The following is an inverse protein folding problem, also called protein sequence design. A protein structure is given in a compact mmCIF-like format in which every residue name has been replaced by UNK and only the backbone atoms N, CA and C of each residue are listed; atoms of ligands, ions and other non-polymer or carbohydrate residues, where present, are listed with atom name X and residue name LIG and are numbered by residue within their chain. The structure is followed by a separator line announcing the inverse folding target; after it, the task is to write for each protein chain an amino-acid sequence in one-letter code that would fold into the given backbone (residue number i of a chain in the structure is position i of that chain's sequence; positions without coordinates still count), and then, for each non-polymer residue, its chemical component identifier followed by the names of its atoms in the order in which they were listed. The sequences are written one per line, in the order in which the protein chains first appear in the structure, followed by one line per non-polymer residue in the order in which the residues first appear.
data_IF_980313544585
#
_entry.id   IF_980313544585
#
_cell.length_a   1.000
_cell.length_b   1.000
_cell.length_c   1.000
_cell.angle_alpha   90.00
_cell.angle_beta   90.00
_cell.angle_gamma   90.00
#
_symmetry.space_group_name_H-M   'P 1'
#
loop_
_entity.id
_entity.type
_entity.pdbx_description
1 polymer ?
#
# COMPACT_ATOMS: atom_id res chain seq x y z
N UNK A 1 -34.80 55.27 -35.05
CA UNK A 1 -33.46 54.06 -35.26
C UNK A 1 -32.77 53.20 -34.43
N UNK A 2 -33.38 52.14 -33.44
CA UNK A 2 -33.34 51.19 -32.52
C UNK A 2 -32.31 50.40 -32.50
N UNK A 3 -31.48 50.80 -31.53
CA UNK A 3 -30.53 49.83 -31.82
C UNK A 3 -30.72 48.73 -30.63
N UNK A 4 -30.88 47.40 -31.05
CA UNK A 4 -30.71 46.23 -30.01
C UNK A 4 -29.43 45.54 -29.92
N UNK A 5 -28.68 46.03 -28.39
CA UNK A 5 -27.56 45.29 -28.02
C UNK A 5 -27.83 43.57 -27.66
N UNK A 6 -27.39 42.68 -28.60
CA UNK A 6 -27.71 41.63 -27.97
C UNK A 6 -26.57 40.59 -27.30
N UNK A 7 -26.64 40.71 -25.89
CA UNK A 7 -25.99 40.46 -24.64
C UNK A 7 -25.83 38.82 -24.94
N UNK A 8 -24.62 38.39 -25.28
CA UNK A 8 -24.42 36.93 -25.49
C UNK A 8 -23.95 36.40 -23.69
N UNK A 9 -24.87 35.36 -23.28
CA UNK A 9 -24.54 34.72 -21.78
C UNK A 9 -23.81 33.69 -22.19
N UNK A 10 -22.36 33.84 -21.87
CA UNK A 10 -21.47 32.64 -21.73
C UNK A 10 -22.05 31.48 -20.77
N UNK A 11 -22.30 30.94 -21.10
CA UNK A 11 -22.62 29.71 -19.78
C UNK A 11 -21.28 28.93 -19.97
N UNK A 12 -20.28 29.22 -18.47
CA UNK A 12 -19.54 28.29 -18.60
C UNK A 12 -19.57 27.24 -17.29
N UNK A 13 -19.66 26.33 -18.33
CA UNK A 13 -19.92 24.60 -18.18
C UNK A 13 -18.38 24.80 -17.00
N UNK A 14 -18.91 24.79 -15.82
CA UNK A 14 -17.87 23.64 -14.34
C UNK A 14 -17.74 22.40 -14.56
N UNK A 15 -16.49 21.81 -15.44
CA UNK A 15 -16.31 20.35 -15.53
C UNK A 15 -16.51 19.94 -14.04
N UNK A 16 -17.02 19.06 -13.99
CA UNK A 16 -16.72 19.20 -12.58
C UNK A 16 -15.64 17.34 -12.72
N UNK A 17 -14.71 18.11 -12.68
CA UNK A 17 -13.53 16.64 -12.43
C UNK A 17 -13.86 15.42 -11.53
N UNK A 18 -14.44 14.55 -11.64
CA UNK A 18 -14.76 13.25 -10.55
C UNK A 18 -12.96 13.14 -9.76
N UNK A 19 -12.75 13.16 -8.64
CA UNK A 19 -12.04 12.46 -8.13
C UNK A 19 -11.05 11.66 -8.30
N UNK A 20 -10.22 11.68 -9.16
CA UNK A 20 -9.19 10.52 -9.30
C UNK A 20 -9.06 9.93 -7.96
N UNK A 21 -9.48 8.72 -7.53
CA UNK A 21 -9.15 7.92 -6.16
C UNK A 21 -7.71 8.64 -6.18
N UNK A 22 -7.02 8.87 -5.27
CA UNK A 22 -5.96 9.66 -4.56
C UNK A 22 -5.82 8.67 -3.24
N UNK A 23 -4.56 8.08 -3.31
CA UNK A 23 -3.97 7.59 -1.92
C UNK A 23 -4.63 8.58 -0.70
N UNK A 24 -4.97 7.82 0.47
CA UNK A 24 -4.95 8.62 1.50
C UNK A 24 -3.94 9.69 1.62
N UNK A 25 -4.07 10.79 2.00
CA UNK A 25 -3.16 11.97 1.90
C UNK A 25 -2.49 11.81 3.69
N UNK A 26 -0.84 12.55 3.53
CA UNK A 26 -0.54 12.83 5.10
C UNK A 26 -1.65 13.22 5.90
N UNK A 27 -1.17 13.14 7.73
CA UNK A 27 -2.00 13.83 8.15
C UNK A 27 -3.71 12.81 8.54
N UNK A 28 -3.95 12.08 7.39
CA UNK A 28 -5.24 11.18 7.59
C UNK A 28 -5.25 10.20 8.63
N UNK A 29 -5.93 9.68 8.80
CA UNK A 29 -6.45 8.39 9.97
C UNK A 29 -6.38 7.44 9.28
N UNK A 30 -5.45 6.55 9.07
CA UNK A 30 -4.94 5.46 8.94
C UNK A 30 -6.33 4.14 9.54
N UNK A 31 -7.04 3.48 8.29
CA UNK A 31 -8.16 2.67 8.68
C UNK A 31 -7.72 1.59 9.28
N UNK A 32 -8.28 1.28 10.62
CA UNK A 32 -7.66 0.00 11.13
C UNK A 32 -8.30 -0.89 10.34
N UNK A 33 -7.54 -2.17 9.83
CA UNK A 33 -7.65 -3.18 9.40
C UNK A 33 -7.32 -4.77 9.82
N UNK A 34 -8.11 -5.88 9.99
CA UNK A 34 -6.85 -7.26 10.32
C UNK A 34 -7.28 -7.83 8.99
N UNK A 35 -5.94 -8.81 8.68
CA UNK A 35 -5.55 -9.37 7.93
C UNK A 35 -5.06 -10.95 7.92
N UNK A 36 -5.40 -11.91 6.47
CA UNK A 36 -4.58 -12.94 6.72
C UNK A 36 -3.32 -12.77 6.58
N UNK A 37 -1.83 -12.81 7.01
CA UNK A 37 -0.48 -12.88 6.69
C UNK A 37 0.39 -13.76 6.44
N UNK A 38 1.33 -13.95 6.17
CA UNK A 38 1.85 -15.16 5.93
C UNK A 38 3.36 -14.70 6.26
N UNK A 39 4.28 -15.15 7.25
CA UNK A 39 6.08 -15.02 7.01
C UNK A 39 6.60 -16.20 7.38
N UNK A 40 7.72 -16.62 6.61
CA UNK A 40 8.47 -17.81 6.76
C UNK A 40 7.33 -19.01 6.48
N UNK A 41 6.26 -18.84 5.58
CA UNK A 41 5.45 -19.79 5.40
C UNK A 41 4.06 -20.03 6.20
N UNK A 42 4.32 -19.28 7.16
CA UNK A 42 3.62 -19.61 8.16
C UNK A 42 2.37 -18.69 8.24
N UNK A 43 1.42 -19.25 8.69
CA UNK A 43 -0.29 -17.99 8.39
C UNK A 43 -0.12 -17.54 10.00
N UNK A 44 -0.61 -16.22 9.77
CA UNK A 44 -0.85 -15.21 11.23
C UNK A 44 -2.15 -14.10 11.00
N UNK A 45 -2.34 -13.62 12.25
CA UNK A 45 -3.42 -12.84 11.69
C UNK A 45 -2.40 -11.57 11.86
N UNK A 46 -2.55 -10.15 10.90
CA UNK A 46 -2.38 -9.19 11.56
C UNK A 46 -2.91 -8.28 11.84
N UNK A 47 -2.88 -7.33 12.95
CA UNK A 47 -3.89 -6.06 12.80
C UNK A 47 -3.20 -4.82 13.18
N UNK A 48 -3.40 -3.80 12.52
CA UNK A 48 -2.73 -2.72 12.32
C UNK A 48 -2.30 -1.66 14.00
N UNK A 49 -4.03 -2.24 14.31
CA UNK A 49 -3.81 -1.54 15.56
C UNK A 49 -2.72 -2.35 16.62
N UNK A 50 -2.64 -3.33 16.93
CA UNK A 50 -1.71 -4.12 17.74
C UNK A 50 -0.03 -4.39 16.91
N UNK A 51 0.07 -4.02 15.50
CA UNK A 51 1.60 -3.18 15.17
C UNK A 51 1.65 -1.97 15.67
N UNK A 52 0.91 -0.99 15.38
CA UNK A 52 1.18 0.30 16.01
C UNK A 52 1.31 0.30 17.60
N UNK A 53 0.89 -0.44 18.22
CA UNK A 53 1.69 -0.47 19.78
C UNK A 53 3.15 -0.59 19.99
N UNK A 54 3.64 -1.50 18.39
CA UNK A 54 5.28 -1.63 18.52
C UNK A 54 5.76 -0.31 18.37
N UNK A 55 5.33 0.25 17.41
CA UNK A 55 6.34 1.28 16.56
C UNK A 55 5.60 2.03 15.43
N UNK A 56 6.00 2.81 14.95
CA UNK A 56 5.51 2.83 13.65
C UNK A 56 5.67 1.90 12.32
N UNK A 57 4.89 1.48 11.97
CA UNK A 57 4.28 0.50 10.75
C UNK A 57 4.39 1.61 8.96
N UNK A 58 5.27 0.43 8.60
CA UNK A 58 5.38 0.62 7.11
C UNK A 58 4.51 -0.33 6.51
N UNK A 59 3.71 0.05 5.69
CA UNK A 59 2.53 -0.68 5.20
C UNK A 59 3.59 -0.49 3.50
N UNK A 60 3.75 -1.89 2.82
CA UNK A 60 3.17 -0.91 0.98
C UNK A 60 2.34 -2.49 0.11
N UNK A 61 1.51 -1.62 0.15
CA UNK A 61 0.18 -2.55 -1.19
C UNK A 61 0.71 -2.35 -2.39
N UNK A 62 0.85 -3.71 -3.12
CA UNK A 62 1.42 -4.01 -4.49
C UNK A 62 0.35 -4.79 -4.93
N UNK A 63 0.14 -4.71 -6.44
CA UNK A 63 -0.89 -5.65 -7.30
C UNK A 63 -1.46 -6.90 -6.88
N UNK A 64 0.02 -7.68 -7.10
CA UNK A 64 -0.03 -9.48 -7.37
C UNK A 64 1.12 -9.95 -7.17
N UNK A 65 1.16 -10.90 -5.81
CA UNK A 65 2.86 -12.26 -5.75
C UNK A 65 3.01 -12.61 -7.35
N UNK A 66 4.27 -12.72 -7.10
CA UNK A 66 5.10 -13.45 -8.45
C UNK A 66 5.00 -12.69 -9.69
N UNK A 67 4.16 -10.99 -9.75
CA UNK A 67 4.70 -10.34 -10.76
C UNK A 67 6.19 -9.69 -10.82
N UNK A 68 6.30 -9.68 -11.76
CA UNK A 68 8.17 -9.29 -12.08
C UNK A 68 8.16 -8.16 -11.05
N UNK A 69 6.97 -7.03 -11.03
CA UNK A 69 7.62 -5.61 -10.82
C UNK A 69 7.75 -5.58 -9.19
N UNK A 70 6.12 -6.38 -8.74
CA UNK A 70 6.33 -7.28 -7.29
C UNK A 70 7.38 -7.44 -6.40
N UNK A 71 7.55 -8.79 -7.20
CA UNK A 71 9.02 -10.01 -6.97
C UNK A 71 10.37 -8.56 -6.36
N UNK A 72 10.51 -7.69 -7.41
CA UNK A 72 11.40 -7.01 -7.33
C UNK A 72 11.44 -5.86 -5.77
N UNK A 73 10.30 -5.43 -6.17
CA UNK A 73 10.02 -4.65 -4.80
C UNK A 73 10.33 -5.48 -3.23
N UNK A 74 9.77 -6.50 -3.72
CA UNK A 74 9.45 -7.33 -1.97
C UNK A 74 10.77 -7.67 -2.06
N UNK A 75 11.82 -8.08 -2.48
CA UNK A 75 13.33 -8.23 -2.34
C UNK A 75 13.91 -7.28 -2.34
N UNK A 76 13.69 -5.94 -2.49
CA UNK A 76 14.40 -4.62 -1.76
C UNK A 76 13.66 -4.06 -0.41
N UNK A 77 12.53 -4.76 -0.11
CA UNK A 77 11.93 -4.59 0.86
C UNK A 77 12.67 -5.34 2.15
N UNK A 78 13.24 -7.08 1.62
CA UNK A 78 13.58 -7.71 2.46
C UNK A 78 15.61 -7.82 2.55
N UNK A 79 15.87 -7.16 1.64
CA UNK A 79 17.27 -6.70 1.80
C UNK A 79 17.00 -5.35 2.83
N UNK A 80 16.29 -4.35 3.25
CA UNK A 80 16.47 -3.34 3.43
C UNK A 80 15.27 -3.88 5.13
N UNK A 81 15.05 -5.04 5.34
CA UNK A 81 14.29 -5.14 6.55
C UNK A 81 14.93 -5.28 7.66
N UNK A 82 16.43 -5.46 7.88
CA UNK A 82 17.13 -5.13 8.92
C UNK A 82 16.90 -3.54 9.48
N UNK A 83 17.12 -2.71 8.62
CA UNK A 83 17.14 -1.10 8.62
C UNK A 83 16.06 -0.65 9.53
N UNK A 84 14.50 -1.47 8.51
CA UNK A 84 13.72 -1.26 8.99
C UNK A 84 13.45 -1.03 10.81
N UNK A 85 13.95 -2.74 10.91
CA UNK A 85 13.61 -3.11 12.49
C UNK A 85 14.35 -2.34 13.28
N UNK A 86 15.72 -2.01 12.98
CA UNK A 86 16.65 -0.96 13.47
C UNK A 86 15.99 0.13 13.84
N UNK A 87 14.98 0.99 12.69
CA UNK A 87 14.46 1.97 13.03
C UNK A 87 13.26 2.25 13.97
N UNK A 88 13.08 0.94 14.52
CA UNK A 88 11.91 0.31 15.14
C UNK A 88 10.94 0.45 14.44
N UNK A 89 10.39 0.45 13.16
CA UNK A 89 9.56 -0.03 12.27
C UNK A 89 8.62 -1.59 12.02
N UNK A 90 7.71 -1.74 12.15
CA UNK A 90 6.98 -2.89 11.37
C UNK A 90 6.93 -2.35 10.15
N UNK A 91 7.48 -3.48 9.53
CA UNK A 91 7.37 -3.72 7.90
C UNK A 91 6.26 -4.94 7.45
N UNK A 92 5.16 -4.55 6.41
CA UNK A 92 4.34 -5.27 6.08
C UNK A 92 4.03 -5.20 4.41
N UNK A 93 4.03 -6.00 3.54
CA UNK A 93 3.24 -6.15 2.49
C UNK A 93 2.32 -6.86 2.37
N UNK A 94 1.36 -5.80 1.65
CA UNK A 94 -0.35 -5.89 1.51
C UNK A 94 -0.91 -6.30 -0.14
N UNK A 95 -1.38 -7.57 -0.49
CA UNK A 95 -1.74 -7.32 -1.93
C UNK A 95 -3.39 -7.97 -1.40
N UNK A 96 -4.20 -8.07 -2.92
CA UNK A 96 -5.27 -8.22 -2.80
C UNK A 96 -4.86 -9.20 -4.12
N UNK A 97 -3.96 -9.60 -4.64
CA UNK A 97 -3.77 -10.49 -6.29
C UNK A 97 -2.15 -11.51 -6.06
N UNK A 98 -2.49 -12.30 -6.56
CA UNK A 98 -1.40 -13.51 -7.12
C UNK A 98 -1.33 -13.67 -7.96
N UNK A 99 0.09 -14.33 -9.20
CA UNK A 99 -0.04 -15.01 -9.97
C UNK A 99 0.53 -16.24 -9.97
N UNK A 100 -0.67 -17.74 -10.12
CA UNK A 100 -0.76 -18.76 -10.03
C UNK A 100 0.60 -19.08 -10.78
N UNK A 101 1.14 -20.71 -10.70
CA UNK A 101 1.86 -21.49 -11.12
C UNK A 101 2.13 -21.49 -12.65
N UNK A 102 0.32 -21.97 -12.68
CA UNK A 102 0.12 -21.97 -14.06
C UNK A 102 -0.01 -20.75 -15.07
N UNK A 103 0.29 -19.73 -14.27
CA UNK A 103 0.31 -18.17 -14.82
C UNK A 103 -0.92 -17.26 -15.07
N UNK A 104 -1.90 -17.88 -14.39
CA UNK A 104 -3.50 -17.51 -14.42
C UNK A 104 -3.35 -16.34 -13.08
N UNK A 105 -4.00 -15.42 -13.17
CA UNK A 105 -4.18 -14.29 -12.33
C UNK A 105 -5.63 -14.53 -10.98
N UNK A 106 -5.17 -14.39 -9.89
CA UNK A 106 -6.18 -14.99 -8.78
C UNK A 106 -6.33 -13.87 -7.14
N UNK A 107 -7.15 -13.88 -6.66
CA UNK A 107 -7.33 -13.38 -5.63
C UNK A 107 -6.00 -13.70 -4.59
N UNK A 108 -5.55 -12.72 -3.67
CA UNK A 108 -4.66 -13.57 -3.00
C UNK A 108 -5.20 -14.10 -1.53
N UNK A 109 -6.60 -13.78 -1.37
CA UNK A 109 -6.86 -14.34 -0.15
C UNK A 109 -7.37 -15.99 -0.60
N UNK A 110 -8.22 -16.31 -1.71
CA UNK A 110 -7.98 -17.30 -1.93
C UNK A 110 -7.02 -18.35 -2.20
N UNK A 111 -6.13 -17.58 -2.31
CA UNK A 111 -5.01 -18.47 -2.71
C UNK A 111 -3.87 -18.43 -1.34
N UNK A 112 -3.88 -18.76 -0.46
CA UNK A 112 -3.12 -18.47 1.00
C UNK A 112 -1.86 -19.33 0.40
N UNK A 113 -2.23 -20.07 0.26
CA UNK A 113 -0.56 -21.25 0.00
C UNK A 113 0.16 -20.38 -1.24
N UNK A 114 -0.47 -20.19 -2.07
CA UNK A 114 0.91 -19.38 -2.93
C UNK A 114 1.44 -18.12 -2.68
N UNK A 115 0.64 -17.28 -1.60
CA UNK A 115 1.41 -16.04 -0.80
C UNK A 115 2.08 -16.56 0.75
N UNK A 116 2.03 -18.14 0.93
CA UNK A 116 3.14 -18.11 2.05
C UNK A 116 4.61 -18.44 0.54
N UNK A 117 4.26 -19.73 -0.29
CA UNK A 117 5.04 -19.56 -1.22
C UNK A 117 6.38 -18.13 -1.69
N UNK A 118 5.34 -17.42 -1.78
CA UNK A 118 5.69 -16.08 -2.48
C UNK A 118 6.25 -15.66 -1.11
N UNK A 119 5.93 -15.81 0.03
CA UNK A 119 6.32 -15.18 1.62
C UNK A 119 8.03 -15.78 1.60
N UNK A 120 7.84 -17.08 1.71
CA UNK A 120 8.94 -17.98 2.13
C UNK A 120 10.35 -17.64 1.13
N UNK A 121 9.58 -17.16 -0.48
CA UNK A 121 10.96 -17.92 -1.38
C UNK A 121 11.89 -15.74 -1.16
N UNK A 122 10.70 -14.66 -1.20
CA UNK A 122 10.62 -13.41 -1.52
C UNK A 122 11.12 -12.51 -0.57
N UNK A 123 9.84 -12.38 0.62
CA UNK A 123 10.47 -11.90 1.82
C UNK A 123 11.40 -12.56 3.18
N UNK A 124 11.99 -13.96 2.78
CA UNK A 124 12.84 -14.75 2.97
C UNK A 124 12.81 -14.66 5.06
N UNK A 125 12.04 -14.52 5.19
CA UNK A 125 11.25 -14.61 6.63
C UNK A 125 11.73 -13.08 7.27
N UNK A 126 12.00 -12.43 6.74
CA UNK A 126 12.93 -10.85 7.08
C UNK A 126 11.50 -10.07 7.57
N UNK A 127 10.18 -9.97 6.62
CA UNK A 127 8.79 -9.40 7.37
C UNK A 127 7.39 -10.33 6.69
N UNK A 128 6.41 -9.93 7.19
CA UNK A 128 4.63 -10.59 6.67
C UNK A 128 4.76 -10.35 5.47
N UNK A 129 3.80 -10.32 4.46
CA UNK A 129 3.08 -10.31 3.70
C UNK A 129 1.52 -10.67 4.28
N UNK A 130 0.64 -10.07 3.79
CA UNK A 130 -0.89 -10.41 4.15
C UNK A 130 -1.77 -10.20 2.48
N UNK A 131 -2.86 -10.90 2.77
CA UNK A 131 -3.43 -10.96 1.47
C UNK A 131 -5.00 -9.90 2.35
N UNK A 132 -4.95 -8.73 1.58
CA UNK A 132 -5.96 -7.90 1.88
C UNK A 132 -7.25 -7.74 1.01
N UNK A 133 -8.35 -7.78 1.50
CA UNK A 133 -9.60 -7.61 0.97
C UNK A 133 -9.90 -6.28 0.14
N UNK A 134 -10.65 -6.69 -0.75
CA UNK A 134 -11.16 -5.23 -1.72
C UNK A 134 -11.59 -4.04 -0.41
N UNK A 135 -12.15 -4.34 0.57
CA UNK A 135 -12.92 -3.20 1.46
C UNK A 135 -11.68 -2.33 1.92
N UNK A 136 -10.57 -3.07 2.28
CA UNK A 136 -9.44 -2.39 2.62
C UNK A 136 -8.66 -1.64 1.36
N UNK A 137 -8.59 -2.43 0.21
CA UNK A 137 -8.34 -2.00 -0.62
C UNK A 137 -8.72 -0.15 -0.87
N UNK A 138 -10.35 -0.34 -0.79
CA UNK A 138 -10.88 1.24 -1.18
C UNK A 138 -10.78 1.90 0.41
N UNK A 139 -10.62 1.45 1.67
CA UNK A 139 -10.43 2.13 2.50
C UNK A 139 -9.03 3.29 2.55
N UNK A 140 -8.01 2.41 2.07
CA UNK A 140 -7.39 3.23 1.85
C UNK A 140 -6.80 4.16 0.17
N UNK A 141 -7.97 4.20 -0.34
CA UNK A 141 -7.95 4.91 -1.75
C UNK A 141 -6.81 4.04 -2.71
N UNK A 142 -5.92 2.55 -2.47
CA UNK A 142 -5.68 2.32 -3.51
C UNK A 142 -5.66 1.51 -4.48
N UNK A 143 -7.19 1.37 -4.69
CA UNK A 143 -7.61 0.57 -6.31
C UNK A 143 -7.16 0.66 -7.41
N UNK A 144 -6.61 -0.72 -7.74
CA UNK A 144 -5.66 -0.58 -9.22
C UNK A 144 -6.66 -0.28 -10.24
N UNK A 145 -7.03 0.57 -11.14
CA UNK A 145 -7.89 0.95 -11.80
C UNK A 145 -8.11 -0.11 -13.15
N UNK A 146 -7.08 -0.97 -13.52
CA UNK A 146 -7.70 -1.82 -14.19
C UNK A 146 -8.26 -3.40 -13.61
N UNK A 147 -8.24 -3.29 -12.21
CA UNK A 147 -8.81 -4.28 -11.51
C UNK A 147 -8.96 -3.88 -10.28
N UNK A 148 -10.26 -3.62 -10.19
CA UNK A 148 -11.00 -2.82 -8.88
C UNK A 148 -10.58 -3.72 -7.38
N UNK A 149 -10.66 -4.94 -7.61
CA UNK A 149 -9.92 -5.86 -6.34
C UNK A 149 -9.01 -6.28 -5.97
N UNK A 150 -7.88 -5.28 -7.26
CA UNK A 150 -6.46 -5.28 -6.66
C UNK A 150 -5.89 -4.32 -6.59
N UNK A 151 -4.84 -3.72 -5.20
CA UNK A 151 -4.24 -2.20 -5.48
C UNK A 151 -3.40 -1.96 -6.39
N UNK A 152 -3.21 -0.78 -6.41
CA UNK A 152 -1.96 -0.09 -7.15
C UNK A 152 -0.59 -0.31 -6.43
N UNK A 153 0.19 0.30 -6.69
CA UNK A 153 1.54 0.54 -5.80
C UNK A 153 1.72 1.34 -4.95
N UNK A 154 1.17 1.54 -3.84
CA UNK A 154 1.16 2.58 -2.79
C UNK A 154 1.91 2.15 -1.88
N UNK A 155 2.92 2.66 -1.03
CA UNK A 155 3.40 2.63 0.60
C UNK A 155 3.06 4.02 1.24
N UNK A 156 2.83 3.56 2.48
CA UNK A 156 2.58 4.42 3.43
C UNK A 156 3.48 3.98 4.98
N UNK A 157 3.70 5.32 5.86
CA UNK A 157 4.30 5.40 6.99
C UNK A 157 3.24 5.73 7.75
N UNK A 158 2.83 4.30 8.64
CA UNK A 158 1.57 4.96 9.80
C UNK A 158 2.46 4.84 10.95
N UNK A 159 2.25 6.07 11.91
CA UNK A 159 2.49 6.27 13.19
C UNK A 159 1.76 5.83 14.50
N UNK A 160 2.18 5.59 15.54
CA UNK A 160 1.62 4.87 16.88
C UNK A 160 0.32 5.57 17.09
N UNK A 161 -0.08 6.85 17.06
CA UNK A 161 -0.96 7.48 17.28
C UNK A 161 -2.06 7.28 15.64
N UNK A 162 -1.85 6.59 15.05
CA UNK A 162 -2.74 5.91 13.95
C UNK A 162 -3.09 7.05 12.55
N UNK A 163 -1.72 8.23 12.60
CA UNK A 163 -1.62 9.09 11.64
C UNK A 163 -0.37 8.43 10.46
N UNK A 164 -1.28 8.91 9.37
CA UNK A 164 -0.51 8.51 8.00
C UNK A 164 0.59 9.70 8.15
N UNK A 165 2.11 9.41 8.45
CA UNK A 165 3.56 10.27 8.27
C UNK A 165 3.64 9.94 7.41
N UNK A 166 3.50 9.51 6.20
CA UNK A 166 4.28 9.26 5.15
C UNK A 166 3.31 8.70 3.74
N UNK A 167 2.82 9.44 2.56
CA UNK A 167 2.41 8.15 1.66
C UNK A 167 3.26 8.40 0.18
N UNK A 168 3.47 7.43 -0.16
CA UNK A 168 4.21 7.46 -1.71
C UNK A 168 3.62 6.46 -2.75
N UNK A 169 3.26 7.14 -3.71
CA UNK A 169 2.58 6.26 -5.55
C UNK A 169 3.06 6.15 -6.44
N UNK A 170 3.65 4.99 -6.96
CA UNK A 170 4.46 4.71 -8.28
C UNK A 170 4.38 3.72 -8.53
N UNK A 171 4.62 3.58 -9.89
CA UNK A 171 4.45 2.05 -10.06
C UNK A 171 6.29 1.60 -10.07
N UNK A 172 7.25 2.27 -9.96
CA UNK A 172 8.88 2.29 -9.68
C UNK A 172 8.27 1.57 -8.66
N UNK A 173 9.03 0.16 -8.44
CA UNK A 173 9.39 -0.25 -7.15
C UNK A 173 10.19 0.21 -6.03
N UNK A 174 11.54 0.52 -6.72
CA UNK A 174 12.76 0.90 -6.14
C UNK A 174 12.79 2.21 -5.09
N UNK A 175 12.04 2.97 -5.53
CA UNK A 175 11.91 4.01 -4.60
C UNK A 175 10.94 4.10 -3.19
N UNK A 176 10.15 3.12 -3.35
CA UNK A 176 9.39 2.80 -2.20
C UNK A 176 10.41 2.31 -0.93
N UNK A 177 11.16 1.92 -1.20
CA UNK A 177 12.09 1.26 0.11
C UNK A 177 12.36 2.56 0.23
N UNK A 178 13.48 3.75 -0.24
CA UNK A 178 13.95 4.49 0.31
C UNK A 178 13.25 5.60 0.73
N UNK A 179 12.38 5.87 0.20
CA UNK A 179 11.29 6.51 0.48
C UNK A 179 10.41 6.61 2.24
N UNK A 180 10.26 5.06 2.23
CA UNK A 180 9.73 4.75 3.88
C UNK A 180 10.45 4.55 4.44
N UNK A 181 12.25 4.26 4.38
CA UNK A 181 12.81 4.30 5.26
C UNK A 181 13.54 5.26 5.32
N UNK A 182 13.03 6.51 4.50
CA UNK A 182 13.86 7.98 5.13
C UNK A 182 13.05 8.50 6.44
N UNK A 183 11.41 7.93 6.15
CA UNK A 183 10.62 8.47 6.94
C UNK A 183 10.57 7.73 8.55
N UNK A 184 10.89 6.37 8.89
CA UNK A 184 10.53 6.21 9.77
C UNK A 184 12.17 6.53 10.40
N UNK A 185 12.96 6.54 9.64
CA UNK A 185 14.41 7.63 10.37
C UNK A 185 14.07 8.53 10.95
N UNK A 186 13.19 9.28 10.24
CA UNK A 186 13.03 10.91 10.58
C UNK A 186 12.22 10.49 11.93
N UNK A 187 11.29 9.83 11.79
CA UNK A 187 10.14 9.56 12.54
C UNK A 187 11.25 9.10 13.82
N UNK A 188 12.08 7.77 14.31
CA UNK A 188 12.23 7.75 15.06
C UNK A 188 13.52 8.67 15.70
N UNK A 189 14.31 9.65 14.81
CA UNK A 189 15.32 10.72 15.42
C UNK A 189 14.51 12.06 16.16
N UNK A 190 12.61 12.00 15.80
CA UNK A 190 12.23 12.95 16.62
C UNK A 190 11.33 12.86 17.80
N UNK A 191 11.70 11.66 18.54
CA UNK A 191 11.12 10.54 19.21
C UNK A 191 11.59 9.92 20.08
N UNK A 192 13.26 10.28 19.96
CA UNK A 192 14.78 9.00 20.45
C UNK A 192 15.41 10.42 21.33
#
# INVERSE_FOLDING_TARGET
MRKFFAVAAIAAAAAIAAPAFAALEQGATAPDFTATGMVGGKEFTFKLSDALKKGPVVMYFFPAAYTQGCTIETKAFADAADEFKAAGATLIGLTGGAKLADGTMANAKDNLARLAEFSAEHCRDKFPIAAVTTDTIKAYNVVLAQKTDWSDRTSYVVTPDGKISMVFSTQMPNEHITKTLEAVKAYKAAHH
#
